data_IF_937815043632
#
_entry.id   IF_937815043632
#
_cell.length_a   1.000
_cell.length_b   1.000
_cell.length_c   1.000
_cell.angle_alpha   90.00
_cell.angle_beta   90.00
_cell.angle_gamma   90.00
#
_symmetry.space_group_name_H-M   'P 1'
#
loop_
_entity.id
_entity.type
_entity.pdbx_description
1 polymer ?
#
# COMPACT_ATOMS: atom_id res chain seq x y z
N UNK A 1 -5.53 -10.75 10.29
CA UNK A 1 -6.36 -9.65 9.14
C UNK A 1 -5.43 -9.06 8.26
N UNK A 2 -4.17 -8.16 8.58
CA UNK A 2 -3.49 -7.66 7.81
C UNK A 2 -3.25 -8.17 6.34
N UNK A 3 -2.66 -9.76 6.83
CA UNK A 3 -2.39 -10.36 5.47
C UNK A 3 -3.43 -11.10 4.37
N UNK A 4 -4.91 -10.57 5.04
CA UNK A 4 -6.20 -11.05 4.34
C UNK A 4 -6.24 -9.92 3.16
N UNK A 5 -6.03 -8.58 3.67
CA UNK A 5 -6.22 -7.07 3.19
C UNK A 5 -5.18 -7.03 2.35
N UNK A 6 -3.75 -7.57 2.57
CA UNK A 6 -2.92 -7.08 1.14
C UNK A 6 -3.04 -8.35 0.19
N UNK A 7 -3.40 -9.54 0.74
CA UNK A 7 -4.14 -10.30 -0.93
C UNK A 7 -5.17 -9.72 -1.21
N UNK A 8 -6.65 -8.97 -0.81
CA UNK A 8 -7.35 -8.95 -1.27
C UNK A 8 -6.75 -7.27 -2.48
N UNK A 9 -5.76 -6.48 -1.49
CA UNK A 9 -5.19 -5.29 -2.35
C UNK A 9 -4.27 -5.71 -3.83
N UNK A 10 -3.28 -7.07 -3.84
CA UNK A 10 -2.83 -7.99 -4.54
C UNK A 10 -3.26 -8.54 -5.62
N UNK A 11 -5.07 -9.32 -5.23
CA UNK A 11 -6.39 -9.54 -6.10
C UNK A 11 -6.60 -8.43 -7.12
N UNK A 12 -6.61 -7.14 -6.52
CA UNK A 12 -6.76 -5.86 -6.84
C UNK A 12 -6.15 -5.60 -8.27
N UNK A 13 -4.91 -5.28 -7.76
CA UNK A 13 -4.07 -5.11 -9.00
C UNK A 13 -3.80 -5.74 -9.72
N UNK A 14 -3.99 -6.89 -10.17
CA UNK A 14 -3.96 -7.93 -10.63
C UNK A 14 -4.62 -7.86 -11.28
N UNK A 15 -6.12 -7.36 -10.93
CA UNK A 15 -7.69 -7.39 -11.78
C UNK A 15 -7.48 -6.12 -12.06
N UNK A 16 -6.68 -4.94 -12.38
CA UNK A 16 -6.70 -3.69 -13.21
C UNK A 16 -5.69 -4.57 -14.19
N UNK A 17 -4.76 -5.74 -13.84
CA UNK A 17 -4.21 -5.75 -15.21
C UNK A 17 -4.85 -7.07 -16.04
N UNK A 18 -6.10 -7.22 -15.47
CA UNK A 18 -6.70 -8.44 -16.46
C UNK A 18 -7.69 -8.18 -17.16
N UNK A 19 -8.56 -6.78 -16.35
CA UNK A 19 -9.92 -6.13 -16.72
C UNK A 19 -8.80 -4.83 -17.39
N UNK A 20 -9.88 -4.99 -18.88
CA UNK A 20 -9.52 -3.70 -19.87
C UNK A 20 -10.30 -2.84 -20.09
N UNK A 21 -11.92 -3.70 -19.38
CA UNK A 21 -13.09 -2.44 -19.24
C UNK A 21 -12.94 -1.63 -18.48
N UNK A 22 -12.89 -0.01 -18.75
CA UNK A 22 -13.31 1.22 -17.46
C UNK A 22 -13.99 0.78 -16.66
N UNK A 23 -15.34 0.57 -16.61
CA UNK A 23 -16.66 0.04 -15.79
C UNK A 23 -16.33 -0.79 -14.80
N UNK A 24 -15.44 -1.75 -14.95
CA UNK A 24 -14.72 -3.12 -14.26
C UNK A 24 -13.87 -3.09 -13.23
N UNK A 25 -13.44 -1.31 -13.67
CA UNK A 25 -12.10 -1.26 -12.87
C UNK A 25 -12.16 -0.58 -11.13
N UNK A 26 -13.43 -0.19 -11.32
CA UNK A 26 -14.16 0.26 -9.80
C UNK A 26 -13.91 -1.46 -8.49
N UNK A 27 -13.88 -2.65 -9.19
CA UNK A 27 -14.14 -3.88 -8.57
C UNK A 27 -12.61 -3.98 -8.03
N UNK A 28 -11.45 -4.09 -8.72
CA UNK A 28 -10.40 -3.88 -8.32
C UNK A 28 -9.53 -3.31 -7.11
N UNK A 29 -10.24 -1.80 -7.38
CA UNK A 29 -9.89 -0.20 -6.95
C UNK A 29 -10.74 -0.72 -5.36
N UNK A 30 -11.51 -1.38 -5.09
CA UNK A 30 -11.89 -1.49 -3.96
C UNK A 30 -11.32 -2.64 -3.04
N UNK A 31 -10.66 -3.64 -3.73
CA UNK A 31 -9.88 -4.43 -2.98
C UNK A 31 -8.29 -3.99 -2.82
N UNK A 32 -7.76 -2.92 -3.48
CA UNK A 32 -6.47 -1.99 -3.38
C UNK A 32 -6.61 -1.49 -2.16
N UNK A 33 -8.02 -0.36 -2.27
CA UNK A 33 -8.69 0.32 -1.08
C UNK A 33 -8.59 -0.46 0.42
N UNK A 34 -9.08 -2.18 0.50
CA UNK A 34 -8.98 -2.64 1.87
C UNK A 34 -7.71 -2.34 2.35
N UNK A 35 -6.74 -2.70 1.11
CA UNK A 35 -5.27 -3.12 1.93
C UNK A 35 -4.79 -1.75 1.99
N UNK A 36 -4.62 -0.02 1.35
CA UNK A 36 -4.43 1.04 1.84
C UNK A 36 -4.75 1.11 3.18
N UNK A 37 -6.23 0.91 3.13
CA UNK A 37 -6.55 1.62 4.75
C UNK A 37 -6.01 0.52 5.63
N UNK A 38 -5.69 -0.47 5.48
CA UNK A 38 -4.93 -1.57 7.15
C UNK A 38 -3.84 -0.82 6.88
N UNK A 39 -2.71 -0.66 5.81
CA UNK A 39 -1.56 -0.06 5.70
C UNK A 39 -1.25 1.41 6.61
N UNK A 40 -2.44 2.12 6.72
CA UNK A 40 -2.23 3.32 7.43
C UNK A 40 -3.00 3.36 8.47
N UNK A 41 -3.94 2.75 8.37
CA UNK A 41 -4.30 1.98 9.87
C UNK A 41 -3.68 1.72 10.84
N UNK A 42 -3.03 0.78 10.99
CA UNK A 42 -2.00 -0.09 11.71
C UNK A 42 -0.92 1.18 12.37
N UNK A 43 0.00 1.90 11.86
CA UNK A 43 1.13 2.57 12.54
C UNK A 43 0.11 4.40 12.90
N UNK A 44 -0.67 4.55 12.45
CA UNK A 44 -1.75 5.06 12.88
C UNK A 44 -2.19 5.17 14.44
N UNK A 45 -2.62 3.79 14.24
CA UNK A 45 -3.23 3.30 16.06
C UNK A 45 -2.16 3.06 17.13
N UNK A 46 -1.10 2.53 16.68
CA UNK A 46 0.34 2.39 17.18
C UNK A 46 0.25 3.90 17.94
N UNK A 47 0.29 4.97 17.03
CA UNK A 47 0.94 6.32 17.33
C UNK A 47 -0.10 6.76 18.74
N UNK A 48 -1.34 6.75 18.12
CA UNK A 48 -2.39 6.99 19.02
C UNK A 48 -2.72 6.53 20.22
N UNK A 49 -2.27 5.44 20.42
CA UNK A 49 -1.92 4.55 21.35
C UNK A 49 -0.40 5.01 22.51
N UNK A 50 0.56 5.46 21.90
CA UNK A 50 1.58 6.07 22.43
C UNK A 50 1.88 7.40 23.09
N UNK A 51 1.60 8.22 22.62
CA UNK A 51 1.14 9.98 22.21
C UNK A 51 0.12 10.36 23.09
N UNK A 52 0.48 11.22 24.27
CA UNK A 52 -0.80 11.99 25.12
C UNK A 52 -1.37 12.85 24.07
N UNK A 53 -2.78 12.73 24.12
CA UNK A 53 -3.70 13.87 23.81
C UNK A 53 -3.82 15.01 23.49
N UNK A 54 -2.81 15.85 24.32
CA UNK A 54 -2.41 17.21 24.71
C UNK A 54 -1.83 17.81 23.41
N UNK A 55 -0.60 16.58 22.80
CA UNK A 55 0.31 16.88 21.73
C UNK A 55 -0.29 16.00 20.42
N UNK A 56 -1.11 14.92 20.02
CA UNK A 56 -1.83 14.05 19.25
C UNK A 56 -1.52 14.99 18.11
N UNK A 57 -1.61 15.84 17.73
CA UNK A 57 -1.84 16.95 16.73
C UNK A 57 -0.98 16.79 16.26
N UNK A 58 0.32 17.53 16.69
CA UNK A 58 1.38 17.69 16.36
C UNK A 58 2.31 16.52 15.76
N UNK A 59 2.19 15.58 17.03
CA UNK A 59 2.83 13.97 16.33
C UNK A 59 2.25 13.76 15.15
N UNK A 60 1.17 13.55 14.87
CA UNK A 60 -0.03 13.09 13.57
C UNK A 60 0.45 14.53 12.63
N UNK A 61 0.49 15.18 12.68
CA UNK A 61 1.44 16.16 11.62
C UNK A 61 3.07 15.45 11.23
N UNK A 62 3.90 15.28 11.95
CA UNK A 62 5.16 14.94 12.31
C UNK A 62 5.32 13.70 11.59
N UNK A 63 4.46 12.74 11.96
CA UNK A 63 4.05 11.37 10.99
C UNK A 63 3.94 11.58 9.72
N UNK A 64 2.85 12.29 9.26
CA UNK A 64 2.95 12.47 8.05
C UNK A 64 3.72 12.86 7.25
N UNK A 65 4.84 13.46 7.39
CA UNK A 65 5.76 14.05 7.11
C UNK A 65 6.38 12.62 6.53
N UNK A 66 6.71 11.55 7.16
CA UNK A 66 7.38 10.90 7.44
C UNK A 66 6.79 9.73 6.60
N UNK A 67 5.42 9.80 6.23
CA UNK A 67 4.92 8.81 5.26
C UNK A 67 5.39 9.94 3.86
N UNK A 68 4.88 11.10 3.69
CA UNK A 68 4.33 11.56 2.28
C UNK A 68 5.71 11.96 1.74
N UNK A 69 6.82 12.00 2.27
CA UNK A 69 8.56 12.40 1.97
C UNK A 69 8.88 11.10 1.39
N UNK A 70 9.18 9.97 1.70
CA UNK A 70 9.51 8.50 1.44
C UNK A 70 8.17 8.30 -0.41
N UNK A 71 6.91 8.40 0.31
CA UNK A 71 6.06 8.38 -0.83
C UNK A 71 6.59 9.73 -2.51
N UNK A 72 6.34 10.64 -2.18
CA UNK A 72 6.69 11.32 -3.16
C UNK A 72 8.63 10.89 -4.08
N UNK A 73 9.63 10.44 -2.55
CA UNK A 73 10.44 10.03 -3.63
C UNK A 73 10.18 8.64 -4.47
N UNK A 74 9.53 7.58 -3.79
CA UNK A 74 9.23 6.88 -4.79
C UNK A 74 8.20 6.36 -6.09
N UNK A 75 7.29 7.84 -5.77
CA UNK A 75 6.71 8.06 -7.13
C UNK A 75 7.53 8.61 -8.26
N UNK A 76 8.43 9.82 -7.61
CA UNK A 76 9.14 9.91 -8.93
C UNK A 76 10.22 8.92 -9.19
N UNK A 77 11.01 8.27 -8.34
CA UNK A 77 11.72 6.65 -8.94
C UNK A 77 10.97 6.31 -9.54
N UNK A 78 10.06 5.77 -9.46
CA UNK A 78 8.57 4.63 -9.84
C UNK A 78 8.52 5.48 -11.21
N UNK A 79 8.24 6.55 -11.51
CA UNK A 79 8.50 7.40 -12.95
C UNK A 79 9.34 6.85 -14.09
N UNK A 80 10.36 7.43 -13.29
CA UNK A 80 12.01 6.83 -14.51
C UNK A 80 12.40 5.30 -14.51
N UNK A 81 11.76 4.46 -13.57
CA UNK A 81 11.53 2.82 -13.48
C UNK A 81 10.72 2.64 -14.99
N UNK A 82 9.57 3.35 -14.87
CA UNK A 82 8.76 3.14 -16.25
C UNK A 82 8.95 3.45 -17.54
N UNK A 83 9.81 4.82 -17.22
CA UNK A 83 10.66 5.10 -18.15
C UNK A 83 11.74 4.28 -19.46
N UNK A 84 12.65 3.93 -18.47
CA UNK A 84 13.83 3.15 -18.56
C UNK A 84 13.80 1.88 -18.53
N UNK A 85 12.80 1.15 -17.79
CA UNK A 85 12.74 -0.59 -17.37
C UNK A 85 11.27 -0.83 -18.26
N UNK A 86 10.49 -0.26 -18.84
CA UNK A 86 9.04 -0.24 -18.85
C UNK A 86 8.71 0.34 -20.23
N UNK A 87 9.57 0.62 -21.06
CA UNK A 87 9.12 1.80 -22.54
C UNK A 87 8.03 2.73 -22.13
N UNK A 88 7.61 2.98 -20.88
CA UNK A 88 6.72 3.98 -20.67
C UNK A 88 5.43 2.77 -20.14
N UNK A 89 5.11 2.09 -20.28
CA UNK A 89 3.88 1.30 -20.15
C UNK A 89 3.56 0.99 -18.49
N UNK A 90 2.67 1.87 -17.63
CA UNK A 90 2.72 1.38 -16.78
C UNK A 90 1.36 0.16 -16.49
N UNK A 91 1.20 -0.28 -16.91
CA UNK A 91 1.04 -1.92 -16.83
C UNK A 91 1.64 -2.96 -16.00
N UNK A 92 2.98 -2.78 -16.52
CA UNK A 92 3.98 -3.10 -16.33
C UNK A 92 4.47 -3.39 -14.87
N UNK A 93 4.62 -1.85 -14.37
CA UNK A 93 4.39 -1.23 -12.95
C UNK A 93 3.30 -1.69 -11.72
N UNK A 94 2.47 -1.82 -12.79
CA UNK A 94 0.85 -2.60 -11.86
C UNK A 94 0.96 -4.18 -11.35
N UNK A 95 1.49 -4.67 -12.10
CA UNK A 95 2.08 -6.46 -12.20
C UNK A 95 2.82 -6.37 -11.20
N UNK A 96 4.52 -5.13 -11.32
CA UNK A 96 5.05 -5.46 -10.33
C UNK A 96 4.51 -5.06 -8.94
N UNK A 97 3.54 -4.06 -8.82
CA UNK A 97 2.91 -3.81 -7.04
C UNK A 97 1.89 -4.88 -6.97
N UNK A 98 1.78 -5.71 -8.05
CA UNK A 98 0.75 -7.02 -7.61
C UNK A 98 1.72 -7.91 -6.74
N UNK A 99 2.63 -8.13 -7.86
CA UNK A 99 3.50 -9.11 -7.08
C UNK A 99 3.99 -8.37 -5.23
N UNK A 100 4.64 -7.51 -5.51
CA UNK A 100 4.94 -6.61 -4.14
C UNK A 100 3.94 -7.57 -2.98
N UNK A 101 3.10 -7.12 -3.48
CA UNK A 101 2.36 -7.35 -2.64
C UNK A 101 1.99 -8.55 -1.58
N UNK A 102 1.63 -9.27 -2.96
CA UNK A 102 1.71 -11.17 -2.87
C UNK A 102 2.94 -11.67 -2.15
N UNK A 103 4.30 -10.78 -2.09
CA UNK A 103 5.55 -11.12 -1.36
C UNK A 103 5.35 -10.68 0.24
N UNK A 104 4.66 -9.34 0.08
CA UNK A 104 4.25 -8.50 1.52
C UNK A 104 3.79 -9.43 2.45
N UNK A 105 2.41 -9.84 1.46
CA UNK A 105 1.66 -11.07 2.41
C UNK A 105 1.83 -12.40 2.43
N UNK A 106 2.66 -12.78 2.06
CA UNK A 106 3.58 -13.79 2.23
C UNK A 106 4.95 -13.55 3.73
N UNK A 107 5.04 -12.30 3.65
CA UNK A 107 5.84 -11.78 4.56
C UNK A 107 5.58 -11.62 6.00
N UNK A 108 4.12 -10.94 6.03
CA UNK A 108 3.51 -10.73 7.15
C UNK A 108 2.71 -12.09 7.75
N UNK A 109 2.58 -13.48 6.42
CA UNK A 109 2.52 -14.34 7.22
C UNK A 109 3.68 -15.02 7.83
N UNK A 110 4.72 -14.82 7.53
CA UNK A 110 5.99 -15.57 7.87
C UNK A 110 6.51 -14.65 9.54
N UNK A 111 5.55 -13.29 9.89
CA UNK A 111 5.89 -12.71 10.76
C UNK A 111 4.73 -13.27 11.39
N UNK A 112 5.19 -14.04 13.09
CA UNK A 112 4.58 -14.51 14.09
C UNK A 112 4.65 -13.27 14.78
N UNK A 113 3.27 -13.16 14.68
CA UNK A 113 2.45 -11.86 15.66
C UNK A 113 2.27 -12.69 16.86
N UNK A 114 3.31 -12.64 17.65
CA UNK A 114 3.45 -12.92 19.55
C UNK A 114 2.41 -12.09 19.98
N UNK A 115 1.47 -12.68 20.06
CA UNK A 115 0.03 -12.49 20.99
C UNK A 115 0.85 -12.03 22.15
N UNK A 116 0.87 -11.22 22.93
CA UNK A 116 0.59 -10.96 24.14
C UNK A 116 -0.65 -11.17 24.55
#
# INVERSE_FOLDING_TARGET
THALMLLLGAAGLFGVFAIRDPGLLCLPMIGVGFAWASIVSMPYAILSAAVPDRKMGVYMGVFNIFIVVPQLLAATVLGLILKTLFDGQAIWALVLGAVSFVLAAASALMVKEHRG
#
